data_IF_633298388847
#
_entry.id   IF_633298388847
#
_cell.length_a   1.000
_cell.length_b   1.000
_cell.length_c   1.000
_cell.angle_alpha   90.00
_cell.angle_beta   90.00
_cell.angle_gamma   90.00
#
_symmetry.space_group_name_H-M   'P 1'
#
loop_
_entity.id
_entity.type
_entity.pdbx_description
1 polymer ?
#
# COMPACT_ATOMS: atom_id res chain seq x y z
N UNK A 1 -27.70 -3.97 1.01
CA UNK A 1 -27.05 -4.53 -0.11
C UNK A 1 -25.05 -4.04 0.12
N UNK A 2 -24.21 -5.44 0.05
CA UNK A 2 -23.25 -5.30 0.52
C UNK A 2 -22.48 -5.25 -0.49
N UNK A 3 -21.62 -4.30 -0.15
CA UNK A 3 -20.08 -4.05 -0.98
C UNK A 3 -19.49 -3.98 -0.74
N UNK A 4 -17.60 -4.68 -1.71
CA UNK A 4 -16.90 -4.69 -1.38
C UNK A 4 -15.96 -3.58 -0.10
N UNK A 5 -15.30 -3.91 0.72
CA UNK A 5 -14.29 -3.65 1.58
C UNK A 5 -13.42 -2.19 0.81
N UNK A 6 -13.08 -3.36 -0.10
CA UNK A 6 -11.81 -2.76 -1.15
C UNK A 6 -12.38 -2.53 -2.40
N UNK A 7 -12.05 -1.42 -3.21
CA UNK A 7 -11.68 -1.83 -4.61
C UNK A 7 -10.78 -1.00 -5.90
N UNK A 8 -10.47 -1.74 -6.60
CA UNK A 8 -9.40 -1.25 -7.67
C UNK A 8 -9.88 -1.01 -9.01
N UNK A 9 -9.60 0.28 -9.09
CA UNK A 9 -10.09 0.88 -10.68
C UNK A 9 -9.29 1.16 -11.55
N UNK A 10 -9.05 0.71 -12.65
CA UNK A 10 -7.80 1.09 -13.88
C UNK A 10 -8.82 2.30 -14.35
N UNK A 11 -7.73 3.18 -15.35
CA UNK A 11 -7.97 3.95 -15.70
C UNK A 11 -8.94 5.22 -14.77
N UNK A 12 -8.75 5.16 -14.09
CA UNK A 12 -9.26 6.20 -12.57
C UNK A 12 -8.98 7.37 -12.99
N UNK A 13 -8.21 8.25 -14.00
CA UNK A 13 -7.86 9.26 -14.38
C UNK A 13 -9.06 10.27 -14.56
N UNK A 14 -9.85 9.91 -15.57
CA UNK A 14 -11.03 10.55 -15.83
C UNK A 14 -12.41 9.69 -16.25
N UNK A 15 -13.21 10.17 -16.61
CA UNK A 15 -14.62 9.60 -17.32
C UNK A 15 -15.35 8.67 -16.89
N UNK A 16 -15.16 7.56 -16.63
CA UNK A 16 -16.19 6.75 -16.36
C UNK A 16 -15.58 5.91 -14.81
N UNK A 17 -14.16 6.04 -14.84
CA UNK A 17 -12.97 5.17 -13.81
C UNK A 17 -13.02 6.80 -12.51
N UNK A 18 -13.12 7.40 -13.12
CA UNK A 18 -12.93 8.74 -12.03
C UNK A 18 -14.67 8.51 -11.51
N UNK A 19 -15.24 8.11 -12.48
CA UNK A 19 -17.27 8.28 -12.16
C UNK A 19 -17.58 7.34 -10.67
N UNK A 20 -16.54 6.12 -11.08
CA UNK A 20 -16.43 4.77 -10.20
C UNK A 20 -16.03 5.27 -8.93
N UNK A 21 -14.81 5.94 -8.88
CA UNK A 21 -13.96 6.68 -7.92
C UNK A 21 -15.09 7.05 -6.91
N UNK A 22 -15.45 8.49 -7.33
CA UNK A 22 -16.74 9.10 -6.91
C UNK A 22 -17.68 8.80 -6.25
N UNK A 23 -18.43 7.30 -6.72
CA UNK A 23 -19.44 6.84 -6.49
C UNK A 23 -18.99 5.88 -5.21
N UNK A 24 -18.12 5.05 -5.28
CA UNK A 24 -17.49 4.17 -4.17
C UNK A 24 -16.78 4.93 -2.77
N UNK A 25 -16.87 6.07 -3.18
CA UNK A 25 -16.68 7.27 -1.89
C UNK A 25 -17.66 7.52 -1.33
N UNK A 26 -19.09 7.36 -2.12
CA UNK A 26 -20.29 7.68 -1.88
C UNK A 26 -20.77 6.38 -0.26
N UNK A 27 -19.89 5.34 -0.59
CA UNK A 27 -20.42 3.99 0.39
C UNK A 27 -19.54 4.19 1.63
N UNK A 28 -20.07 4.16 2.98
CA UNK A 28 -19.05 4.44 3.85
C UNK A 28 -18.84 2.91 4.86
N UNK A 29 -18.89 1.64 3.74
CA UNK A 29 -18.52 0.27 4.46
C UNK A 29 -17.67 0.21 3.31
N UNK A 30 -17.05 0.76 2.02
CA UNK A 30 -15.85 0.72 1.45
C UNK A 30 -14.65 1.55 1.88
N UNK A 31 -13.93 0.77 2.49
CA UNK A 31 -13.10 0.96 3.31
C UNK A 31 -11.32 1.82 2.46
N UNK A 32 -11.06 1.13 1.56
CA UNK A 32 -10.24 1.23 0.60
C UNK A 32 -10.72 1.43 -1.06
N UNK A 33 -10.52 2.82 -1.76
CA UNK A 33 -10.69 3.14 -3.23
C UNK A 33 -9.04 3.33 -3.68
N UNK A 34 -9.24 2.41 -4.35
CA UNK A 34 -7.59 2.43 -5.43
C UNK A 34 -7.42 2.87 -6.27
N UNK A 35 -7.26 3.84 -7.12
CA UNK A 35 -7.28 4.29 -7.96
C UNK A 35 -5.69 4.38 -9.34
N UNK A 36 -6.30 3.15 -9.88
CA UNK A 36 -4.91 3.43 -11.44
C UNK A 36 -5.20 4.22 -12.25
N UNK A 37 -4.25 5.05 -12.02
CA UNK A 37 -3.77 5.81 -13.51
C UNK A 37 -2.04 5.99 -14.03
N UNK A 38 -2.45 6.03 -15.26
CA UNK A 38 -0.90 5.73 -16.17
C UNK A 38 -0.17 6.84 -15.79
N UNK A 39 -0.37 7.71 -15.64
CA UNK A 39 0.09 9.50 -15.40
C UNK A 39 -0.53 10.14 -14.21
N UNK A 40 -0.35 9.20 -12.73
CA UNK A 40 -1.21 9.80 -11.49
C UNK A 40 -0.39 11.63 -11.49
N UNK A 41 0.41 11.98 -11.59
CA UNK A 41 0.49 13.69 -11.36
C UNK A 41 -0.11 14.59 -12.35
N UNK A 42 -0.65 13.77 -13.41
CA UNK A 42 -1.73 14.84 -14.43
C UNK A 42 -3.03 14.11 -14.66
N UNK A 43 -3.40 13.79 -13.04
CA UNK A 43 -5.18 13.64 -12.75
C UNK A 43 -5.31 14.43 -11.47
N UNK A 44 -5.55 15.93 -12.26
CA UNK A 44 -6.12 16.98 -12.03
C UNK A 44 -7.55 16.20 -11.16
N UNK A 45 -8.21 16.09 -11.50
CA UNK A 45 -9.76 16.11 -11.10
C UNK A 45 -9.57 14.76 -9.99
N UNK A 46 -9.14 13.55 -10.22
CA UNK A 46 -8.69 12.62 -9.31
C UNK A 46 -7.86 13.22 -8.10
N UNK A 47 -6.76 14.38 -7.94
CA UNK A 47 -6.22 14.36 -7.21
C UNK A 47 -6.50 15.37 -6.39
N UNK A 48 -7.76 16.25 -6.89
CA UNK A 48 -8.65 17.29 -6.09
C UNK A 48 -9.87 15.92 -5.11
N UNK A 49 -9.48 15.42 -4.93
CA UNK A 49 -10.24 14.55 -3.98
C UNK A 49 -9.74 14.29 -3.09
N UNK A 50 -10.01 14.88 -1.82
CA UNK A 50 -9.91 14.70 -0.20
C UNK A 50 -9.96 13.64 0.30
N UNK A 51 -10.20 12.45 0.18
CA UNK A 51 -10.76 11.09 1.20
C UNK A 51 -9.16 10.51 1.20
N UNK A 52 -9.36 10.35 3.02
CA UNK A 52 -8.25 9.49 3.51
C UNK A 52 -8.25 8.02 2.88
N UNK A 53 -9.87 7.75 2.33
CA UNK A 53 -9.77 6.00 1.64
C UNK A 53 -8.97 6.14 -0.12
N UNK A 54 -9.11 6.97 -0.33
CA UNK A 54 -8.54 7.19 -2.18
C UNK A 54 -7.17 6.70 -1.70
N UNK A 55 -6.78 6.20 -2.57
CA UNK A 55 -4.98 5.58 -2.95
C UNK A 55 -4.99 5.40 -4.53
N UNK A 56 -3.69 6.22 -4.88
CA UNK A 56 -3.58 6.98 -6.67
C UNK A 56 -2.47 5.91 -6.41
N UNK A 57 -2.58 5.24 -7.68
CA UNK A 57 -1.20 4.07 -7.91
C UNK A 57 -1.10 4.59 -9.26
N UNK A 58 0.38 4.64 -9.89
CA UNK A 58 0.48 4.35 -11.14
C UNK A 58 0.30 2.75 -11.59
N UNK A 59 -0.19 2.84 -12.65
CA UNK A 59 -0.39 1.53 -13.55
C UNK A 59 -0.52 2.14 -14.98
N UNK A 60 0.34 1.58 -15.56
CA UNK A 60 0.18 1.53 -17.19
C UNK A 60 -0.39 -0.08 -17.50
N UNK A 61 -1.27 -0.39 -18.00
CA UNK A 61 -1.80 -1.86 -18.34
C UNK A 61 -1.10 -2.50 -19.86
N UNK A 62 -0.34 -1.53 -20.38
CA UNK A 62 0.31 -2.20 -21.20
C UNK A 62 2.11 -2.57 -20.90
N UNK A 63 2.13 -2.07 -19.81
CA UNK A 63 3.38 -2.33 -19.20
C UNK A 63 3.53 -3.41 -17.87
N UNK A 64 4.17 -4.78 -18.24
CA UNK A 64 4.05 -5.69 -17.13
C UNK A 64 4.86 -5.13 -16.36
N UNK A 65 6.23 -4.13 -16.07
CA UNK A 65 6.83 -3.92 -14.93
C UNK A 65 5.77 -2.73 -14.51
N UNK A 66 5.32 -2.11 -15.15
CA UNK A 66 4.23 -1.13 -14.26
C UNK A 66 2.90 -1.86 -13.74
N UNK A 67 2.71 -3.12 -13.88
CA UNK A 67 1.67 -3.94 -13.52
C UNK A 67 2.32 -4.64 -12.27
N UNK A 68 3.79 -5.15 -12.47
CA UNK A 68 4.46 -5.53 -11.19
C UNK A 68 4.26 -4.16 -10.21
N UNK A 69 4.79 -3.30 -10.47
CA UNK A 69 4.80 -2.26 -9.28
C UNK A 69 3.71 -2.20 -8.83
N UNK A 70 2.63 -1.76 -9.70
CA UNK A 70 1.04 -1.60 -9.26
C UNK A 70 0.69 -2.34 -8.44
N UNK A 71 0.59 -3.75 -8.69
CA UNK A 71 0.89 -5.13 -7.72
C UNK A 71 1.82 -5.07 -6.49
N UNK A 72 2.51 -4.87 -6.29
CA UNK A 72 3.45 -4.69 -5.36
C UNK A 72 3.18 -3.48 -4.23
N UNK A 73 2.66 -2.07 -4.54
CA UNK A 73 2.11 -1.20 -3.93
C UNK A 73 0.52 -1.48 -3.89
N UNK A 74 -0.17 -2.27 -4.26
CA UNK A 74 -1.66 -2.31 -4.37
C UNK A 74 -2.40 -3.81 -3.26
N UNK A 75 -1.44 -4.69 -3.86
CA UNK A 75 -1.93 -5.72 -3.54
C UNK A 75 -1.41 -6.47 -2.14
N UNK A 76 0.43 -6.33 -1.29
CA UNK A 76 0.91 -6.78 -0.32
C UNK A 76 0.12 -5.93 0.30
N UNK A 77 0.61 -4.67 0.55
CA UNK A 77 0.31 -3.47 1.56
C UNK A 77 -1.28 -3.49 1.72
N UNK A 78 -2.05 -3.29 0.52
CA UNK A 78 -3.42 -3.76 0.74
C UNK A 78 -3.88 -4.56 1.54
N UNK A 79 -3.43 -5.94 1.56
CA UNK A 79 -3.99 -7.40 1.79
C UNK A 79 -3.64 -7.20 3.90
N UNK A 80 -2.04 -6.73 3.71
CA UNK A 80 -2.26 -6.26 5.49
C UNK A 80 -3.57 -5.00 6.03
N UNK A 81 -3.65 -4.40 5.05
CA UNK A 81 -4.07 -3.53 5.59
C UNK A 81 -5.43 -4.28 6.02
N UNK A 82 -6.19 -5.20 4.94
CA UNK A 82 -7.41 -5.37 5.17
C UNK A 82 -7.43 -6.49 5.79
N UNK A 83 -6.24 -7.18 6.46
CA UNK A 83 -6.64 -8.10 7.77
C UNK A 83 -6.60 -7.72 9.05
N UNK A 84 -5.88 -6.19 8.48
CA UNK A 84 -6.04 -5.45 10.00
C UNK A 84 -7.62 -4.78 10.14
N UNK A 85 -8.43 -4.41 9.35
CA UNK A 85 -9.80 -4.15 9.73
C UNK A 85 -10.66 -5.79 10.06
N UNK A 86 -10.27 -7.08 9.03
CA UNK A 86 -10.97 -8.20 9.34
C UNK A 86 -10.78 -9.05 10.47
N UNK A 87 -9.64 -8.56 11.25
CA UNK A 87 -9.09 -9.29 12.44
C UNK A 87 -8.95 -8.54 13.64
N UNK A 88 -9.54 -7.32 13.78
CA UNK A 88 -9.59 -6.20 14.53
C UNK A 88 -10.32 -6.79 15.21
N UNK A 89 -11.51 -7.94 15.62
CA UNK A 89 -12.85 -8.04 16.02
C UNK A 89 -11.71 -9.16 17.27
N UNK A 90 -10.91 -9.80 16.77
CA UNK A 90 -10.04 -10.84 17.16
C UNK A 90 -9.11 -10.58 18.30
N UNK A 91 -8.96 -9.03 17.89
CA UNK A 91 -7.67 -8.54 18.43
C UNK A 91 -6.30 -9.08 17.95
N UNK A 92 -6.01 -9.19 16.77
CA UNK A 92 -4.95 -9.35 16.33
C UNK A 92 -4.77 -7.86 15.18
N UNK A 93 -3.37 -7.71 15.80
CA UNK A 93 -2.72 -7.00 15.32
C UNK A 93 -1.90 -7.17 13.84
N UNK A 94 -1.90 -6.27 13.19
CA UNK A 94 -1.01 -6.77 11.78
C UNK A 94 -0.53 -5.19 10.80
N UNK A 95 0.92 -5.28 11.36
CA UNK A 95 1.24 -4.08 10.93
C UNK A 95 2.91 -4.85 9.76
N UNK A 96 3.40 -3.93 8.58
CA UNK A 96 4.04 -4.76 7.84
C UNK A 96 5.22 -3.48 8.05
N UNK A 97 6.40 -4.07 7.51
CA UNK A 97 7.89 -3.57 7.51
C UNK A 97 8.19 -3.90 6.34
N UNK A 98 9.00 -2.32 5.62
CA UNK A 98 9.95 -2.67 4.82
C UNK A 98 11.30 -2.65 6.02
N UNK A 99 12.14 -4.09 5.22
CA UNK A 99 13.33 -4.30 5.83
C UNK A 99 15.19 -3.15 5.03
N UNK A 100 14.55 -2.30 3.92
CA UNK A 100 15.66 -1.55 3.91
C UNK A 100 15.88 -2.24 2.91
N UNK A 101 17.48 -1.56 2.13
CA UNK A 101 17.94 -2.49 1.25
C UNK A 101 19.00 -3.72 1.69
N UNK A 102 18.65 -4.78 2.14
CA UNK A 102 19.45 -5.76 2.73
C UNK A 102 20.54 -6.79 2.10
N UNK A 103 21.59 -6.82 2.53
CA UNK A 103 22.37 -8.00 1.79
C UNK A 103 22.54 -9.54 1.69
N UNK A 104 21.28 -9.91 0.71
CA UNK A 104 20.91 -11.28 0.42
C UNK A 104 20.84 -11.14 -0.68
N UNK A 105 21.26 -12.30 -1.42
CA UNK A 105 20.86 -12.41 -2.78
C UNK A 105 19.67 -11.99 -3.68
N UNK A 106 18.68 -11.42 -3.05
CA UNK A 106 18.07 -10.07 -3.31
C UNK A 106 18.18 -8.85 -3.90
N UNK A 107 18.87 -8.35 -3.04
CA UNK A 107 19.19 -7.30 -2.72
C UNK A 107 20.79 -6.84 -3.27
N UNK A 108 21.50 -8.09 -3.64
CA UNK A 108 22.56 -7.96 -4.32
C UNK A 108 22.55 -8.20 -5.93
N UNK A 109 21.04 -8.46 -6.35
CA UNK A 109 21.04 -8.51 -7.65
C UNK A 109 21.60 -7.43 -8.34
N UNK A 110 21.92 -7.80 -10.07
CA UNK A 110 22.79 -6.94 -10.77
C UNK A 110 24.28 -6.20 -10.03
N UNK A 111 24.65 -7.06 -9.20
CA UNK A 111 25.92 -6.63 -9.12
C UNK A 111 26.74 -5.57 -8.22
N UNK A 112 25.45 -5.12 -7.42
CA UNK A 112 25.45 -4.22 -6.28
C UNK A 112 25.21 -4.74 -5.17
N UNK A 113 26.10 -3.97 -4.28
CA UNK A 113 25.90 -4.41 -2.73
C UNK A 113 24.80 -3.62 -2.36
N UNK A 114 24.27 -4.53 -1.30
CA UNK A 114 23.21 -3.26 -0.55
C UNK A 114 23.50 -2.91 0.47
N UNK A 115 23.00 -1.96 0.93
CA UNK A 115 23.55 -0.82 1.84
C UNK A 115 23.33 -1.59 3.71
N UNK A 116 22.86 -2.46 4.10
CA UNK A 116 23.07 -2.68 5.36
C UNK A 116 23.07 -4.31 5.18
N UNK A 117 23.89 -5.03 6.50
CA UNK A 117 23.57 -6.28 6.51
C UNK A 117 22.17 -6.63 7.41
N UNK A 118 22.31 -8.18 6.38
CA UNK A 118 20.71 -8.98 7.05
C UNK A 118 21.06 -8.71 9.10
N UNK A 119 21.77 -9.08 9.41
CA UNK A 119 21.97 -8.87 11.25
C UNK A 119 21.14 -7.15 11.79
N UNK A 120 21.95 -6.28 11.01
CA UNK A 120 21.25 -4.54 11.09
C UNK A 120 19.70 -4.66 11.34
N UNK A 121 19.76 -5.23 9.64
CA UNK A 121 18.10 -5.34 9.39
C UNK A 121 17.18 -5.68 10.43
N UNK A 122 17.74 -7.25 10.79
CA UNK A 122 16.50 -8.14 11.42
C UNK A 122 16.75 -7.30 13.06
N UNK A 123 17.52 -7.11 13.46
CA UNK A 123 17.62 -6.80 14.94
C UNK A 123 17.04 -5.00 14.89
N UNK A 124 17.32 -4.76 14.06
CA UNK A 124 16.17 -3.20 13.80
C UNK A 124 14.66 -3.87 14.06
N UNK A 125 14.59 -4.32 12.94
CA UNK A 125 12.95 -4.97 13.08
C UNK A 125 12.59 -5.53 14.43
N UNK A 126 13.37 -6.96 14.82
CA UNK A 126 12.76 -7.31 16.08
C UNK A 126 12.58 -6.01 17.64
N UNK A 127 13.26 -5.09 17.58
CA UNK A 127 13.31 -3.76 17.80
C UNK A 127 12.61 -3.53 17.88
N UNK A 128 11.87 -2.47 16.37
CA UNK A 128 10.40 -1.89 15.92
C UNK A 128 9.30 -2.65 16.58
N UNK A 129 9.36 -4.18 16.40
CA UNK A 129 8.40 -5.02 16.57
C UNK A 129 7.82 -5.07 17.99
N UNK A 130 8.84 -4.85 19.00
CA UNK A 130 8.38 -4.84 20.26
C UNK A 130 7.63 -3.46 20.95
N UNK A 131 7.84 -2.81 20.04
CA UNK A 131 7.22 -0.89 20.81
C UNK A 131 5.92 -1.09 19.97
N UNK A 132 5.50 -2.06 19.27
CA UNK A 132 3.91 -2.12 18.59
C UNK A 132 2.85 -1.81 19.59
N UNK A 133 1.96 -0.98 19.09
CA UNK A 133 0.75 -1.03 19.88
C UNK A 133 -0.33 -1.09 19.05
N UNK A 134 -1.69 -0.98 19.59
CA UNK A 134 -2.95 -0.66 18.42
C UNK A 134 -2.88 0.32 17.61
N UNK A 135 -2.39 1.31 17.73
CA UNK A 135 -2.11 2.34 17.15
C UNK A 135 -1.38 2.26 15.90
N UNK A 136 -0.49 1.29 15.44
CA UNK A 136 0.17 0.68 14.67
C UNK A 136 -0.47 -0.47 13.24
N UNK A 137 -1.77 -0.33 13.81
CA UNK A 137 -2.49 -1.87 13.19
C UNK A 137 -2.79 -1.25 11.68
N UNK A 138 -2.67 -1.76 10.93
CA UNK A 138 -3.10 -1.61 9.28
C UNK A 138 -2.09 -0.92 8.84
N UNK A 139 -0.65 -0.62 9.47
CA UNK A 139 0.13 0.54 8.95
C UNK A 139 1.34 -0.19 8.08
N UNK A 140 2.21 0.58 7.60
CA UNK A 140 3.29 0.36 6.94
C UNK A 140 4.54 0.93 7.42
N UNK A 141 5.56 0.20 7.90
CA UNK A 141 6.64 0.96 8.20
C UNK A 141 8.06 0.41 7.90
N UNK A 142 8.97 1.91 8.35
CA UNK A 142 10.39 1.00 8.32
C UNK A 142 11.16 0.41 9.68
N UNK A 143 12.27 -0.04 9.05
CA UNK A 143 13.02 -0.51 10.60
C UNK A 143 13.30 0.60 11.75
N UNK A 144 12.62 1.68 11.85
CA UNK A 144 12.58 2.42 13.04
C UNK A 144 11.20 3.17 13.23
N UNK A 145 10.25 2.53 12.85
CA UNK A 145 8.81 2.52 13.01
C UNK A 145 8.40 3.82 12.18
N UNK A 146 8.95 4.18 11.59
CA UNK A 146 8.47 5.92 10.52
C UNK A 146 7.74 4.91 9.95
N UNK A 147 6.57 5.73 9.53
CA UNK A 147 5.53 5.26 8.41
C UNK A 147 6.12 5.61 7.15
N UNK A 148 5.82 4.42 6.21
CA UNK A 148 5.97 4.73 4.81
C UNK A 148 4.85 4.73 4.02
N UNK A 149 4.83 5.82 3.43
CA UNK A 149 3.42 6.13 2.67
C UNK A 149 3.41 5.17 1.64
N UNK A 150 1.56 4.65 2.16
CA UNK A 150 0.88 3.94 0.71
C UNK A 150 1.52 4.09 -0.83
#
# INVERSE_FOLDING_TARGET
MVYPASVFITGANRGIGLGFVREFLKIPSVKFVIAGARNPDKAEELNAIADKRLKIVKIDIESDQSIKDAYKQSALNQLGKTMAVDLESDKILVAQFCPGWVQTDMGNMGGKVAAITVEESTSALVNAMSKLTKDHNGGYFDRSLRVIPY
#
